data_IF_428559065768
#
_entry.id   IF_428559065768
#
_cell.length_a   1.000
_cell.length_b   1.000
_cell.length_c   1.000
_cell.angle_alpha   90.00
_cell.angle_beta   90.00
_cell.angle_gamma   90.00
#
_symmetry.space_group_name_H-M   'P 1'
#
loop_
_entity.id
_entity.type
_entity.pdbx_description
1 polymer ?
#
# COMPACT_ATOMS: atom_id res chain seq x y z
N UNK A 1 19.34 4.73 5.78
CA UNK A 1 17.86 4.67 6.79
C UNK A 1 18.07 3.00 6.74
N UNK A 2 18.14 2.17 7.53
CA UNK A 2 17.83 1.02 7.66
C UNK A 2 15.97 0.61 8.32
N UNK A 3 15.74 -0.29 6.88
CA UNK A 3 14.32 -0.51 7.38
C UNK A 3 14.26 -1.57 8.74
N UNK A 4 13.27 -1.53 9.74
CA UNK A 4 13.54 -2.21 10.79
C UNK A 4 12.56 -3.85 10.36
N UNK A 5 13.10 -4.71 10.45
CA UNK A 5 12.33 -5.68 10.27
C UNK A 5 10.75 -6.33 10.52
N UNK A 6 10.52 -5.11 11.79
CA UNK A 6 9.14 -5.09 12.57
C UNK A 6 8.25 -4.55 10.97
N UNK A 7 8.65 -3.33 10.32
CA UNK A 7 8.03 -2.43 9.58
C UNK A 7 8.08 -3.23 7.85
N UNK A 8 9.20 -3.93 7.42
CA UNK A 8 9.35 -4.85 6.72
C UNK A 8 8.66 -5.16 5.15
N UNK A 9 7.68 -5.88 6.40
CA UNK A 9 6.16 -6.70 6.18
C UNK A 9 5.29 -5.55 5.31
N UNK A 10 4.99 -4.73 6.50
CA UNK A 10 3.57 -3.92 6.10
C UNK A 10 3.96 -3.06 4.89
N UNK A 11 5.94 -2.33 4.96
CA UNK A 11 6.33 -1.62 4.02
C UNK A 11 6.48 -2.44 2.09
N UNK A 12 6.53 -3.43 2.38
CA UNK A 12 6.69 -4.39 1.44
C UNK A 12 5.43 -4.18 0.43
N UNK A 13 4.21 -4.74 1.39
CA UNK A 13 2.86 -4.71 0.99
C UNK A 13 1.89 -3.45 0.72
N UNK A 14 2.52 -2.21 1.14
CA UNK A 14 2.08 -1.12 0.61
C UNK A 14 2.94 -0.42 -0.68
N UNK A 15 4.16 -0.81 -0.20
CA UNK A 15 4.84 -0.66 -1.62
C UNK A 15 4.62 -1.74 -3.49
N UNK A 16 4.22 -3.02 -2.82
CA UNK A 16 3.62 -3.60 -3.98
C UNK A 16 1.98 -2.70 -4.49
N UNK A 17 1.17 -2.51 -3.60
CA UNK A 17 0.11 -1.95 -4.10
C UNK A 17 -0.06 -0.58 -4.39
N UNK A 18 0.91 -0.01 -4.66
CA UNK A 18 1.15 1.43 -4.84
C UNK A 18 1.86 1.10 -6.18
N UNK A 19 2.64 0.40 -6.53
CA UNK A 19 3.11 0.20 -7.59
C UNK A 19 2.67 -0.69 -8.48
N UNK A 20 1.32 -1.45 -8.37
CA UNK A 20 0.67 -2.18 -9.09
C UNK A 20 -0.79 -0.75 -9.60
N UNK A 21 -0.85 -0.07 -8.88
CA UNK A 21 -2.05 1.11 -8.83
C UNK A 21 -1.15 2.01 -10.00
N UNK A 22 0.23 2.43 -9.50
CA UNK A 22 0.90 2.98 -10.50
C UNK A 22 1.12 2.36 -12.24
N UNK A 23 1.55 0.94 -12.17
CA UNK A 23 1.62 0.36 -13.73
C UNK A 23 0.36 0.61 -14.21
N UNK A 24 -0.82 0.35 -13.23
CA UNK A 24 -2.11 0.45 -14.17
C UNK A 24 -2.89 1.82 -14.36
N UNK A 25 -2.42 2.85 -13.85
CA UNK A 25 -2.50 4.60 -14.00
C UNK A 25 -1.55 4.80 -15.45
N UNK A 26 -0.55 4.19 -15.16
CA UNK A 26 0.10 4.38 -16.37
C UNK A 26 -0.37 3.56 -17.69
N UNK A 27 -0.82 2.57 -18.03
CA UNK A 27 -1.22 2.25 -18.99
C UNK A 27 -2.37 2.62 -19.37
N UNK A 28 -3.50 2.93 -18.63
CA UNK A 28 -5.04 4.08 -18.62
C UNK A 28 -4.01 4.99 -19.41
N UNK A 29 -2.91 6.20 -18.99
CA UNK A 29 -2.37 6.71 -19.36
C UNK A 29 -1.58 6.71 -21.15
N UNK A 30 -1.25 5.96 -20.98
CA UNK A 30 0.01 5.50 -22.61
C UNK A 30 -1.61 4.42 -23.74
N UNK A 31 -2.67 4.69 -23.08
CA UNK A 31 -3.42 3.43 -24.05
C UNK A 31 -3.24 2.50 -23.99
N UNK A 32 -2.37 1.54 -23.01
CA UNK A 32 -2.08 0.09 -23.50
C UNK A 32 -2.38 -0.66 -21.81
N UNK A 33 -3.85 -0.46 -21.53
CA UNK A 33 -4.29 -1.46 -20.88
C UNK A 33 -4.95 -2.67 -21.05
N UNK A 34 -4.61 -3.60 -20.13
CA UNK A 34 -4.72 -4.63 -19.78
C UNK A 34 -6.45 -5.44 -20.22
N UNK A 35 -7.09 -6.11 -20.72
CA UNK A 35 -8.11 -7.08 -20.23
C UNK A 35 -8.88 -6.64 -18.98
N UNK A 36 -10.03 -5.70 -18.79
CA UNK A 36 -10.48 -6.12 -17.86
C UNK A 36 -10.12 -4.51 -16.84
N UNK A 37 -8.65 -3.44 -17.37
CA UNK A 37 -8.25 -2.71 -16.41
C UNK A 37 -9.12 -1.46 -17.09
N UNK A 38 -9.91 -0.40 -16.79
CA UNK A 38 -10.39 0.43 -16.71
C UNK A 38 -10.18 1.92 -15.25
N UNK A 39 -10.61 2.95 -15.62
CA UNK A 39 -10.54 3.92 -14.69
C UNK A 39 -11.45 3.62 -13.06
N UNK A 40 -12.50 2.68 -13.34
CA UNK A 40 -13.09 2.05 -12.75
C UNK A 40 -12.29 1.14 -11.38
N UNK A 41 -11.24 -0.08 -12.16
CA UNK A 41 -10.16 -0.58 -11.70
C UNK A 41 -9.30 0.25 -10.95
N UNK A 42 -9.28 1.34 -11.40
CA UNK A 42 -7.97 2.67 -10.87
C UNK A 42 -8.16 3.02 -10.00
N UNK A 43 -9.76 3.52 -9.44
CA UNK A 43 -10.46 3.81 -8.22
C UNK A 43 -10.95 2.80 -7.28
N UNK A 44 -10.71 1.32 -7.95
CA UNK A 44 -10.63 0.58 -6.63
C UNK A 44 -9.25 0.16 -5.96
N UNK A 45 -8.60 0.03 -7.00
CA UNK A 45 -6.95 -0.11 -6.48
C UNK A 45 -6.89 0.96 -5.97
N UNK A 46 -7.15 2.56 -6.19
CA UNK A 46 -6.91 3.36 -5.11
C UNK A 46 -7.77 3.30 -3.43
N UNK A 47 -8.93 2.48 -3.76
CA UNK A 47 -9.59 2.54 -2.49
C UNK A 47 -8.77 1.44 -1.28
N UNK A 48 -8.32 0.38 -2.13
CA UNK A 48 -7.62 -0.74 -1.74
C UNK A 48 -6.22 -0.39 -1.07
N UNK A 49 -5.66 0.99 -1.44
CA UNK A 49 -4.32 1.67 -1.01
C UNK A 49 -4.31 2.26 0.27
N UNK A 50 -5.36 2.45 0.74
CA UNK A 50 -5.69 3.05 2.20
C UNK A 50 -5.50 2.11 3.81
N UNK A 51 -6.08 0.91 3.18
CA UNK A 51 -5.42 -0.05 4.01
C UNK A 51 -3.93 -0.52 4.62
N UNK A 52 -3.22 -0.91 3.31
CA UNK A 52 -2.08 -0.91 3.66
C UNK A 52 -1.05 0.30 3.92
N UNK A 53 -1.55 1.46 3.97
CA UNK A 53 -0.54 2.55 3.73
C UNK A 53 -1.25 2.95 5.19
N UNK A 54 -2.38 2.49 6.34
CA UNK A 54 -2.96 2.50 7.51
C UNK A 54 -2.14 1.82 8.27
N UNK A 55 -1.89 0.73 7.75
CA UNK A 55 -0.87 -0.50 8.43
C UNK A 55 0.35 -0.30 8.78
N UNK A 56 1.03 0.01 7.66
CA UNK A 56 2.51 0.60 7.27
C UNK A 56 2.19 1.38 8.33
N UNK A 57 2.24 2.72 8.18
CA UNK A 57 1.86 3.63 9.45
C UNK A 57 1.76 3.42 10.98
N UNK A 58 0.99 2.47 11.01
CA UNK A 58 0.65 1.85 12.23
C UNK A 58 2.01 1.37 13.46
N UNK A 59 2.67 0.57 12.14
CA UNK A 59 3.65 -0.63 12.56
C UNK A 59 4.59 0.68 12.61
N UNK A 60 4.77 1.64 12.18
CA UNK A 60 6.12 2.39 12.06
C UNK A 60 5.63 2.87 13.73
N UNK A 61 4.46 3.38 13.54
CA UNK A 61 4.32 4.12 15.47
C UNK A 61 4.78 3.58 15.85
N UNK A 62 4.22 1.63 16.32
CA UNK A 62 4.04 1.27 17.36
C UNK A 62 5.88 1.39 17.41
N UNK A 63 6.49 0.68 16.57
CA UNK A 63 7.90 0.41 16.40
C UNK A 63 8.82 1.76 16.76
N UNK A 64 8.38 2.95 16.84
CA UNK A 64 9.21 3.91 17.24
C UNK A 64 8.45 4.36 18.67
N UNK A 65 7.99 3.47 19.16
CA UNK A 65 7.33 3.77 20.40
C UNK A 65 6.21 5.05 20.43
N UNK A 66 5.35 5.30 19.19
CA UNK A 66 4.55 6.72 19.64
C UNK A 66 3.26 6.37 19.82
N UNK A 67 2.94 4.95 19.41
CA UNK A 67 1.56 4.28 19.66
C UNK A 67 1.44 2.91 20.44
N UNK A 68 0.76 2.52 21.67
CA UNK A 68 0.89 1.49 22.23
C UNK A 68 0.24 0.20 20.87
N UNK A 69 1.14 -1.02 20.77
CA UNK A 69 0.17 -1.95 20.29
C UNK A 69 -0.94 -2.25 21.12
N UNK A 70 -2.34 -2.39 20.35
CA UNK A 70 -3.29 -2.95 21.28
C UNK A 70 -2.77 -4.80 21.58
N UNK A 71 -3.46 -5.28 22.78
CA UNK A 71 -3.27 -6.23 23.27
C UNK A 71 -3.96 -7.35 22.18
N UNK A 72 -3.49 -8.23 22.07
CA UNK A 72 -4.09 -9.41 21.25
C UNK A 72 -4.72 -9.89 22.04
N UNK A 73 -6.18 -9.69 21.23
CA UNK A 73 -7.67 -11.02 21.69
C UNK A 73 -7.44 -12.13 21.28
#
# INVERSE_FOLDING_TARGET
>A
MVLPDSVAPAASAANHRLGSLYALVKRLDEGTVREGEDLSTGWEGLDDLWYPLWRMRRVMRIDLGITTPEPEE
#
